data_IF_344880229181
#
_entry.id   IF_344880229181
#
_cell.length_a   1.000
_cell.length_b   1.000
_cell.length_c   1.000
_cell.angle_alpha   90.00
_cell.angle_beta   90.00
_cell.angle_gamma   90.00
#
_symmetry.space_group_name_H-M   'P 1'
#
loop_
_entity.id
_entity.type
_entity.pdbx_description
1 polymer ?
#
# COMPACT_ATOMS: atom_id res chain seq x y z
N UNK A 1 -1.67 -3.73 -23.34
CA UNK A 1 -0.66 -2.39 -22.30
C UNK A 1 -0.27 -3.61 -21.23
N UNK A 2 1.48 -3.54 -21.31
CA UNK A 2 1.82 -4.10 -20.10
C UNK A 2 1.74 -2.70 -19.31
N UNK A 3 1.25 -2.68 -18.07
CA UNK A 3 1.40 -1.14 -17.36
C UNK A 3 2.49 -1.79 -16.62
N UNK A 4 3.72 -0.77 -17.04
CA UNK A 4 5.11 -0.74 -16.11
C UNK A 4 4.60 -0.75 -14.47
N UNK A 5 5.47 -1.66 -13.75
CA UNK A 5 4.89 -1.54 -12.38
C UNK A 5 5.80 -0.98 -11.66
N UNK A 6 5.29 0.10 -10.94
CA UNK A 6 5.47 1.52 -10.19
C UNK A 6 7.26 1.40 -9.43
N UNK A 7 8.22 1.85 -9.76
CA UNK A 7 8.94 2.03 -8.83
C UNK A 7 9.06 1.69 -7.27
N UNK A 8 8.33 2.08 -6.68
CA UNK A 8 8.27 2.14 -5.59
C UNK A 8 7.63 0.91 -4.78
N UNK A 9 6.00 0.25 -5.81
CA UNK A 9 5.92 -1.00 -5.29
C UNK A 9 7.07 -2.07 -5.83
N UNK A 10 8.32 -1.71 -6.56
CA UNK A 10 9.25 -2.97 -6.93
C UNK A 10 10.00 -2.88 -5.45
N UNK A 11 10.48 -1.92 -4.79
CA UNK A 11 11.00 -1.31 -3.73
C UNK A 11 10.04 -2.18 -2.68
N UNK A 12 9.25 -2.23 -2.36
CA UNK A 12 8.18 -2.65 -0.87
C UNK A 12 8.51 -4.26 -1.83
N UNK A 13 7.91 -4.33 -2.95
CA UNK A 13 8.70 -5.82 -3.15
C UNK A 13 9.45 -6.94 -3.07
N UNK A 14 11.13 -5.84 -2.94
CA UNK A 14 11.99 -6.56 -2.62
C UNK A 14 12.18 -6.69 -1.30
N UNK A 15 11.76 -5.69 -0.29
CA UNK A 15 11.92 -5.61 1.00
C UNK A 15 11.53 -7.04 1.26
N UNK A 16 9.88 -7.46 1.13
CA UNK A 16 9.41 -8.92 1.24
C UNK A 16 9.99 -9.47 0.89
N UNK A 17 10.63 -9.88 -0.06
CA UNK A 17 11.22 -10.93 -0.87
C UNK A 17 12.93 -10.97 -0.50
N UNK A 18 13.56 -9.99 0.13
CA UNK A 18 15.10 -9.73 0.47
C UNK A 18 14.95 -11.48 1.77
N UNK A 19 16.47 -11.92 1.61
CA UNK A 19 16.88 -12.79 1.96
C UNK A 19 16.97 -12.83 3.00
N UNK A 20 16.79 -11.40 3.74
CA UNK A 20 17.58 -10.63 5.55
C UNK A 20 16.17 -10.82 6.10
N UNK A 21 15.80 -11.86 6.65
CA UNK A 21 14.64 -12.03 7.22
C UNK A 21 14.04 -10.95 8.26
N UNK A 22 15.28 -10.79 8.93
CA UNK A 22 15.33 -9.88 10.17
C UNK A 22 15.10 -8.33 9.56
N UNK A 23 15.92 -7.73 8.83
CA UNK A 23 15.38 -6.22 7.79
C UNK A 23 14.22 -6.07 7.43
N UNK A 24 13.88 -7.69 6.55
CA UNK A 24 12.30 -7.58 6.20
C UNK A 24 10.89 -7.26 7.59
N UNK A 25 11.21 -8.04 8.40
CA UNK A 25 10.13 -7.83 9.90
C UNK A 25 10.14 -6.90 10.56
N UNK A 26 11.62 -6.19 10.53
CA UNK A 26 11.42 -4.48 10.88
C UNK A 26 11.09 -3.65 10.13
N UNK A 27 11.58 -3.70 8.87
CA UNK A 27 10.93 -2.78 8.16
C UNK A 27 9.66 -2.48 7.71
N UNK A 28 8.70 -3.96 7.29
CA UNK A 28 7.63 -4.00 7.58
C UNK A 28 6.84 -3.33 8.67
N UNK A 29 7.76 -3.74 9.75
CA UNK A 29 7.22 -3.50 11.64
C UNK A 29 6.83 -1.74 11.28
N UNK A 30 7.59 -1.49 10.67
CA UNK A 30 7.76 0.18 11.02
C UNK A 30 7.09 1.09 10.07
N UNK A 31 6.96 0.39 8.91
CA UNK A 31 5.51 0.58 7.78
C UNK A 31 4.13 0.17 8.36
N UNK A 32 4.05 -0.80 9.06
CA UNK A 32 2.85 -0.53 9.65
C UNK A 32 1.98 0.37 10.72
N UNK A 33 2.61 0.86 11.38
CA UNK A 33 2.90 2.17 12.01
C UNK A 33 2.52 3.31 11.35
N UNK A 34 2.34 3.27 10.25
CA UNK A 34 2.25 4.61 9.35
C UNK A 34 0.72 4.66 8.96
N UNK A 35 0.28 3.32 9.07
CA UNK A 35 -1.45 3.23 9.06
C UNK A 35 -2.27 4.24 9.65
N UNK A 36 -3.37 5.34 9.48
CA UNK A 36 -3.95 5.88 10.00
C UNK A 36 -3.15 7.70 10.38
N UNK A 37 -2.00 7.32 10.38
CA UNK A 37 -0.81 8.56 10.88
C UNK A 37 -0.96 9.38 9.74
N UNK A 38 -1.03 10.63 9.46
CA UNK A 38 -0.32 11.66 8.62
C UNK A 38 1.32 11.87 7.66
N UNK A 39 1.39 12.08 7.15
CA UNK A 39 2.51 12.21 6.53
C UNK A 39 3.48 13.12 7.22
N UNK A 40 4.84 12.89 7.99
CA UNK A 40 5.27 13.63 9.09
C UNK A 40 5.18 12.88 10.44
N UNK A 41 4.26 12.25 10.65
CA UNK A 41 3.92 12.04 12.26
C UNK A 41 4.76 10.51 12.64
N UNK A 42 5.74 9.66 11.58
CA UNK A 42 6.21 8.76 11.90
C UNK A 42 7.48 8.66 11.07
N UNK A 43 8.71 9.43 11.92
CA UNK A 43 10.05 9.45 11.10
C UNK A 43 10.81 8.28 10.98
N UNK A 44 10.52 7.18 10.99
CA UNK A 44 11.11 6.51 10.48
C UNK A 44 10.00 5.18 9.31
N UNK A 45 8.71 5.57 9.21
CA UNK A 45 8.56 5.80 7.73
C UNK A 45 8.54 6.85 7.07
N UNK A 46 8.64 7.63 7.16
CA UNK A 46 9.12 8.80 6.38
C UNK A 46 10.43 8.69 5.58
N UNK A 47 11.56 8.21 6.70
CA UNK A 47 12.57 7.74 6.08
C UNK A 47 12.59 6.65 4.86
N UNK A 48 11.58 5.76 4.57
CA UNK A 48 11.58 4.62 3.93
C UNK A 48 10.55 5.35 2.45
N UNK A 49 10.23 6.38 2.90
CA UNK A 49 8.89 6.65 1.73
C UNK A 49 9.70 7.79 1.33
N UNK A 50 10.12 8.92 2.33
CA UNK A 50 10.62 10.19 1.32
C UNK A 50 11.66 9.59 -0.17
N UNK A 51 12.47 9.05 0.15
CA UNK A 51 13.54 8.66 -1.02
C UNK A 51 12.63 8.56 -2.53
N UNK A 52 11.30 7.86 -2.27
CA UNK A 52 10.29 7.45 -3.37
C UNK A 52 9.57 8.69 -3.82
N UNK A 53 9.68 9.75 -3.39
CA UNK A 53 8.65 10.79 -3.89
C UNK A 53 9.19 11.56 -4.75
N UNK A 54 7.96 11.98 -5.54
CA UNK A 54 8.66 13.08 -6.76
C UNK A 54 9.36 14.13 -6.30
N UNK A 55 10.21 15.00 -6.99
CA UNK A 55 10.97 16.23 -6.39
C UNK A 55 10.33 17.53 -6.14
N UNK A 56 9.06 17.01 -6.90
CA UNK A 56 7.73 18.25 -6.71
C UNK A 56 6.73 17.58 -5.77
N UNK A 57 6.88 16.62 -5.26
CA UNK A 57 5.87 16.35 -4.10
C UNK A 57 5.00 17.14 -3.60
N UNK A 58 3.84 17.28 -3.60
CA UNK A 58 3.18 18.23 -2.85
C UNK A 58 2.53 17.41 -1.56
N UNK A 59 2.04 17.96 -0.80
CA UNK A 59 1.06 17.11 0.44
C UNK A 59 0.02 16.27 -0.02
N UNK A 60 -0.29 16.61 -1.50
CA UNK A 60 -1.81 15.72 -1.99
C UNK A 60 -1.14 14.30 -2.72
N UNK A 61 -0.11 14.37 -3.61
CA UNK A 61 1.02 13.38 -4.28
C UNK A 61 2.05 12.81 -3.08
N UNK A 62 1.95 12.83 -2.15
CA UNK A 62 2.69 12.34 -0.96
C UNK A 62 2.31 11.58 -0.16
N UNK A 63 0.97 11.32 0.34
CA UNK A 63 -0.03 10.85 0.68
C UNK A 63 -0.34 9.20 0.39
N UNK A 64 -0.68 9.26 -0.90
CA UNK A 64 -0.41 7.67 -1.63
C UNK A 64 0.58 6.80 -1.27
N UNK A 65 1.75 7.16 -1.57
CA UNK A 65 2.78 6.45 -1.15
C UNK A 65 2.95 5.99 0.69
N UNK A 66 2.29 6.44 1.58
CA UNK A 66 2.42 6.56 2.81
C UNK A 66 1.18 5.40 3.09
N UNK A 67 0.20 5.87 2.78
CA UNK A 67 -1.25 5.07 2.84
C UNK A 67 -0.80 3.45 2.05
N UNK A 68 -0.10 3.78 0.69
CA UNK A 68 0.33 2.27 -0.18
C UNK A 68 1.52 1.67 1.07
N UNK A 69 2.22 1.69 1.12
CA UNK A 69 3.25 1.40 2.13
C UNK A 69 2.85 0.53 3.24
N UNK A 70 2.24 0.99 3.98
CA UNK A 70 1.31 0.53 5.11
C UNK A 70 0.37 -0.11 4.99
N UNK A 71 -0.79 0.16 3.86
CA UNK A 71 -1.35 -1.45 3.46
C UNK A 71 -0.60 -2.51 3.01
N UNK A 72 0.77 -1.93 2.20
CA UNK A 72 1.34 -3.30 1.48
C UNK A 72 1.51 -3.74 2.79
N UNK A 73 2.11 -2.98 3.88
CA UNK A 73 3.02 -3.81 5.07
C UNK A 73 2.01 -4.36 5.94
N UNK A 74 0.63 -4.25 5.78
CA UNK A 74 -0.83 -4.74 6.69
C UNK A 74 -0.59 -6.17 5.64
N UNK A 75 -0.63 -6.31 5.00
CA UNK A 75 -0.90 -7.65 3.78
C UNK A 75 -0.16 -7.43 2.24
N UNK A 76 1.32 -7.74 2.93
CA UNK A 76 2.76 -8.03 2.20
C UNK A 76 2.56 -8.91 1.29
N UNK A 77 1.27 -9.14 0.28
CA UNK A 77 1.10 -10.20 -0.64
C UNK A 77 1.17 -9.33 -2.32
N UNK A 78 1.97 -10.43 -3.32
CA UNK A 78 1.60 -9.46 -4.41
C UNK A 78 0.32 -8.52 -4.44
N UNK A 79 0.06 -7.85 -5.44
CA UNK A 79 -0.47 -7.21 -5.63
C UNK A 79 -1.38 -8.43 -7.05
N UNK A 80 -2.86 -8.14 -7.25
CA UNK A 80 -3.61 -8.76 -7.65
C UNK A 80 -3.58 -8.22 -9.27
N UNK A 81 -4.47 -7.94 -10.64
CA UNK A 81 -4.86 -7.49 -11.83
C UNK A 81 -6.12 -6.98 -11.54
N UNK A 82 -5.96 -5.30 -11.64
CA UNK A 82 -7.00 -4.87 -11.65
C UNK A 82 -6.91 -3.52 -10.52
N UNK A 83 -7.83 -3.07 -10.41
CA UNK A 83 -8.20 -1.62 -9.71
C UNK A 83 -8.82 -2.28 -8.26
N UNK A 84 -9.06 -1.16 -7.26
CA UNK A 84 -9.94 -1.28 -6.10
C UNK A 84 -11.25 -1.97 -6.54
N UNK A 85 -12.04 -1.07 -7.47
CA UNK A 85 -13.36 -1.82 -7.73
C UNK A 85 -13.22 -2.74 -8.00
N UNK A 86 -12.68 -3.58 -9.41
CA UNK A 86 -12.27 -4.33 -9.98
C UNK A 86 -12.31 -5.56 -8.70
N UNK A 87 -11.29 -5.10 -7.63
CA UNK A 87 -11.07 -6.09 -6.36
C UNK A 87 -12.64 -6.61 -5.39
N UNK A 88 -13.18 -4.93 -5.53
CA UNK A 88 -14.62 -5.08 -4.20
C UNK A 88 -15.72 -5.97 -5.52
N UNK A 89 -15.94 -5.68 -6.65
CA UNK A 89 -16.65 -6.54 -7.14
C UNK A 89 -16.48 -7.88 -7.20
N UNK A 90 -15.02 -8.26 -7.42
CA UNK A 90 -15.02 -9.56 -7.16
C UNK A 90 -15.23 -10.46 -5.86
N UNK A 91 -15.08 -9.71 -4.97
CA UNK A 91 -15.51 -10.08 -3.63
C UNK A 91 -16.97 -9.88 -3.44
N UNK A 92 -17.41 -9.09 -3.97
CA UNK A 92 -19.01 -9.05 -3.73
C UNK A 92 -19.58 -10.29 -4.46
N UNK A 93 -19.33 -10.92 -5.91
CA UNK A 93 -19.60 -12.32 -6.26
C UNK A 93 -18.70 -13.40 -5.82
N UNK A 94 -18.25 -13.45 -4.74
CA UNK A 94 -17.42 -14.33 -4.26
C UNK A 94 -18.36 -14.58 -2.48
N UNK A 95 -18.62 -13.62 -1.57
CA UNK A 95 -19.32 -13.78 -0.54
C UNK A 95 -20.32 -13.85 -0.54
N UNK A 96 -21.48 -13.71 -1.31
CA UNK A 96 -22.97 -13.50 -1.65
C UNK A 96 -23.32 -12.25 -0.24
N UNK A 97 -22.58 -11.81 0.14
CA UNK A 97 -22.98 -10.35 0.63
C UNK A 97 -22.76 -9.62 0.07
N UNK A 98 -23.85 -8.64 -0.78
CA UNK A 98 -24.42 -8.17 -1.67
C UNK A 98 -23.83 -6.87 -1.28
N UNK A 99 -24.94 -6.14 -0.27
CA UNK A 99 -24.81 -5.01 0.34
C UNK A 99 -24.51 -4.82 1.05
N UNK A 100 -23.48 -5.64 1.96
CA UNK A 100 -22.40 -5.03 2.62
C UNK A 100 -21.33 -4.71 2.18
N UNK A 101 -20.78 -5.32 1.38
CA UNK A 101 -19.68 -4.52 -0.19
C UNK A 101 -19.57 -3.53 -0.70
N UNK A 102 -20.90 -3.36 -1.68
CA UNK A 102 -21.42 -1.84 -1.83
C UNK A 102 -21.66 -1.06 -1.17
N UNK A 103 -22.39 -0.79 0.49
CA UNK A 103 -22.39 -0.17 1.17
C UNK A 103 -20.69 0.42 1.44
N UNK A 104 -19.89 -0.72 2.26
CA UNK A 104 -18.29 -0.03 2.08
C UNK A 104 -17.97 0.53 1.05
N UNK A 105 -18.24 0.02 -0.38
CA UNK A 105 -18.09 0.69 -1.26
C UNK A 105 -18.00 2.28 -1.25
N UNK A 106 -19.76 2.27 -1.44
CA UNK A 106 -19.91 3.94 -1.80
C UNK A 106 -19.43 4.80 -0.52
N UNK A 107 -18.99 4.51 0.84
CA UNK A 107 -18.71 5.08 1.88
C UNK A 107 -17.11 5.21 1.72
N UNK A 108 -16.47 5.22 0.53
CA UNK A 108 -14.74 5.18 0.18
C UNK A 108 -14.79 6.48 -0.65
#
# INVERSE_FOLDING_TARGET
>A
MRSEQHPFINYLESVRDSNDQSYTRSTLAMLRRGLGKEPGEDANVMRIVVPWLPTDATEWSDRPYYTVASLFALHSQAGGNGDMGSHFRRLQQEKQSEDAVERRFTAL
#
